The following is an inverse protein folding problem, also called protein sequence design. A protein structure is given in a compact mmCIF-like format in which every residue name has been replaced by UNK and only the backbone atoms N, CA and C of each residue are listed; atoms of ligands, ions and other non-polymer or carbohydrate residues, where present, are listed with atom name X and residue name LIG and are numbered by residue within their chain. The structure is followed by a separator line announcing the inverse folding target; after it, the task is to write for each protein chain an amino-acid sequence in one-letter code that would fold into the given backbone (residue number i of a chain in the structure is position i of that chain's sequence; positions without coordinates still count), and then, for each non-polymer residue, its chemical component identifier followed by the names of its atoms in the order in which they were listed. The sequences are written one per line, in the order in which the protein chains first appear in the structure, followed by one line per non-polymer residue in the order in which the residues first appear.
data_IF_955042155890
#
_entry.id   IF_955042155890
#
_cell.length_a   1.000
_cell.length_b   1.000
_cell.length_c   1.000
_cell.angle_alpha   90.00
_cell.angle_beta   90.00
_cell.angle_gamma   90.00
#
_symmetry.space_group_name_H-M   'P 1'
#
loop_
_entity.id
_entity.type
_entity.pdbx_description
1 polymer ?
#
# COMPACT_ATOMS: atom_id res chain seq x y z
N UNK A 1 -0.13 30.65 -40.58
CA UNK A 1 -1.14 29.20 -39.99
C UNK A 1 -0.27 28.28 -39.43
N UNK A 2 0.72 28.13 -38.84
CA UNK A 2 1.62 27.36 -38.61
C UNK A 2 0.47 25.42 -37.98
N UNK A 3 0.35 24.26 -39.18
CA UNK A 3 0.27 23.15 -38.73
C UNK A 3 1.19 22.75 -37.42
N UNK A 4 0.21 22.39 -36.64
CA UNK A 4 0.90 21.61 -35.54
C UNK A 4 0.65 20.48 -35.51
N UNK A 5 1.25 19.55 -35.54
CA UNK A 5 1.72 18.00 -35.79
C UNK A 5 1.93 17.41 -34.60
N UNK A 6 1.34 17.34 -33.91
CA UNK A 6 1.32 16.73 -32.79
C UNK A 6 1.52 15.02 -32.93
N UNK A 7 3.39 14.98 -32.42
CA UNK A 7 3.33 13.32 -33.19
C UNK A 7 3.09 12.63 -32.05
N UNK A 8 2.08 11.67 -31.63
CA UNK A 8 1.57 10.89 -30.81
C UNK A 8 2.61 9.45 -30.77
N UNK A 9 3.61 9.83 -29.82
CA UNK A 9 4.38 8.92 -29.80
C UNK A 9 3.64 7.74 -28.26
N UNK A 10 3.25 6.79 -29.27
CA UNK A 10 2.12 5.63 -28.53
C UNK A 10 3.76 4.64 -28.21
N UNK A 11 4.31 4.74 -26.83
CA UNK A 11 5.42 3.45 -26.52
C UNK A 11 4.38 2.44 -26.30
N UNK A 12 4.58 1.71 -27.51
CA UNK A 12 4.20 0.50 -27.17
C UNK A 12 5.08 -0.42 -26.02
N UNK A 13 4.66 -0.83 -25.25
CA UNK A 13 5.01 -1.23 -23.98
C UNK A 13 5.46 -3.25 -24.10
N UNK A 14 5.95 -3.53 -24.48
CA UNK A 14 6.01 -5.17 -24.28
C UNK A 14 5.63 -6.05 -23.34
N UNK A 15 5.24 -7.38 -23.40
CA UNK A 15 4.26 -8.07 -23.11
C UNK A 15 5.62 -8.43 -21.85
N UNK A 16 6.81 -8.34 -22.00
CA UNK A 16 7.99 -8.57 -21.25
C UNK A 16 8.70 -7.27 -20.42
N UNK A 17 8.01 -6.18 -20.18
CA UNK A 17 8.37 -5.68 -19.09
C UNK A 17 7.34 -5.38 -18.05
N UNK A 18 6.34 -6.61 -17.95
CA UNK A 18 5.61 -7.51 -16.44
C UNK A 18 6.36 -6.30 -15.34
N UNK A 19 6.21 -4.86 -15.15
CA UNK A 19 6.31 -4.26 -14.13
C UNK A 19 6.53 -5.28 -12.82
N UNK A 20 7.49 -5.90 -12.38
CA UNK A 20 7.87 -6.72 -11.36
C UNK A 20 8.00 -5.62 -10.10
N UNK A 21 6.54 -4.94 -9.79
CA UNK A 21 6.43 -4.06 -8.53
C UNK A 21 7.67 -5.08 -7.21
N UNK A 22 8.42 -4.69 -7.03
CA UNK A 22 9.33 -4.70 -5.81
C UNK A 22 8.17 -4.12 -4.96
N UNK A 23 8.92 -5.09 -3.46
CA UNK A 23 8.55 -4.80 -2.46
C UNK A 23 8.27 -3.89 -1.84
N UNK A 24 6.65 -3.32 -1.76
CA UNK A 24 6.03 -2.04 -1.25
C UNK A 24 6.75 -1.73 -0.03
N UNK A 25 7.84 -1.21 0.58
CA UNK A 25 8.16 -0.84 1.69
C UNK A 25 7.65 0.47 1.78
N UNK A 26 6.79 0.92 2.38
CA UNK A 26 6.13 2.21 2.60
C UNK A 26 7.56 3.16 3.70
N UNK A 27 8.49 3.05 2.93
CA UNK A 27 9.90 3.49 3.58
C UNK A 27 9.69 4.94 4.47
N UNK A 28 8.79 5.90 3.94
CA UNK A 28 8.34 7.35 4.74
C UNK A 28 7.50 6.81 5.80
N UNK A 29 6.65 6.21 6.06
CA UNK A 29 6.14 5.59 7.68
C UNK A 29 7.13 4.86 8.16
N UNK A 30 8.05 4.02 7.80
CA UNK A 30 8.53 3.12 8.48
C UNK A 30 10.11 4.41 9.44
N UNK A 31 10.51 4.77 8.01
CA UNK A 31 11.37 5.86 8.88
C UNK A 31 10.49 6.96 9.48
N UNK A 32 9.57 7.22 9.57
CA UNK A 32 8.96 8.25 10.35
C UNK A 32 8.95 7.47 12.04
N UNK A 33 8.42 6.37 11.76
CA UNK A 33 8.26 5.74 13.01
C UNK A 33 9.83 5.63 14.52
N UNK A 34 10.71 5.56 13.53
CA UNK A 34 11.89 5.34 14.20
C UNK A 34 12.49 6.96 14.36
N UNK A 35 11.64 8.01 14.11
CA UNK A 35 11.86 9.47 14.57
C UNK A 35 11.12 9.86 15.39
N UNK A 36 9.61 8.91 15.91
CA UNK A 36 8.89 9.49 16.63
C UNK A 36 7.78 9.77 16.28
N UNK A 37 7.76 10.10 14.63
CA UNK A 37 6.34 10.87 13.89
C UNK A 37 5.59 10.09 14.48
N UNK A 38 3.88 10.57 14.78
CA UNK A 38 3.24 9.94 14.96
C UNK A 38 2.07 10.75 13.96
N UNK A 39 1.01 9.78 13.18
CA UNK A 39 0.01 10.13 12.22
C UNK A 39 -1.11 9.79 12.69
N UNK A 40 -1.75 11.20 12.88
CA UNK A 40 -3.12 11.52 13.61
C UNK A 40 -4.33 10.58 12.13
N UNK A 41 -4.61 9.75 12.17
CA UNK A 41 -6.13 9.26 11.66
C UNK A 41 -7.09 9.67 12.14
N UNK A 42 -8.42 9.96 10.99
CA UNK A 42 -9.80 10.28 11.36
C UNK A 42 -10.65 9.31 10.83
N UNK A 43 -12.09 9.43 11.23
CA UNK A 43 -13.11 8.52 10.38
C UNK A 43 -13.98 9.18 10.88
N UNK A 44 -14.56 9.09 9.98
CA UNK A 44 -16.51 9.34 9.46
C UNK A 44 -17.26 8.76 10.43
N UNK A 45 -17.97 9.33 10.67
CA UNK A 45 -19.47 8.42 11.05
C UNK A 45 -20.32 7.31 10.52
N UNK A 46 -19.49 7.10 9.66
CA UNK A 46 -19.72 5.49 8.88
C UNK A 46 -18.52 4.83 8.36
N UNK A 47 -17.49 4.73 9.77
CA UNK A 47 -16.46 4.42 9.81
C UNK A 47 -15.63 4.05 8.42
N UNK A 48 -15.70 5.55 7.98
CA UNK A 48 -14.46 5.74 7.13
C UNK A 48 -13.05 6.44 7.53
N UNK A 49 -12.02 6.07 6.96
CA UNK A 49 -10.62 6.71 6.96
C UNK A 49 -11.39 7.90 6.35
N UNK A 50 -10.66 9.13 7.16
CA UNK A 50 -10.76 10.42 6.34
C UNK A 50 -9.24 11.07 6.07
N UNK A 51 -9.23 12.03 5.60
CA UNK A 51 -7.91 12.78 4.87
C UNK A 51 -7.31 13.51 6.37
N UNK A 52 -6.42 13.95 6.51
CA UNK A 52 -4.73 13.67 5.78
C UNK A 52 -4.13 11.90 5.59
N UNK A 53 -4.40 11.54 6.81
CA UNK A 53 -3.37 10.23 6.86
C UNK A 53 -4.41 8.77 6.42
N UNK A 54 -5.63 9.07 6.24
CA UNK A 54 -6.30 7.83 6.00
C UNK A 54 -5.89 6.85 4.75
N UNK A 55 -5.84 7.88 3.80
CA UNK A 55 -5.33 6.58 2.66
C UNK A 55 -3.96 6.15 3.02
N UNK A 56 -2.63 6.99 3.68
CA UNK A 56 -1.79 6.44 4.34
C UNK A 56 -1.43 5.35 5.48
N UNK A 57 -2.64 5.30 6.07
CA UNK A 57 -3.04 3.98 6.57
C UNK A 57 -3.56 2.87 6.20
N UNK A 58 -4.11 3.06 5.30
CA UNK A 58 -4.36 2.33 4.60
C UNK A 58 -3.52 1.59 3.61
N UNK A 59 -2.78 1.86 2.58
CA UNK A 59 -1.23 1.60 1.98
C UNK A 59 -0.53 0.89 3.04
N UNK A 60 -0.54 1.33 4.06
CA UNK A 60 0.68 0.57 5.21
C UNK A 60 0.06 -0.75 5.44
N UNK A 61 -1.24 -1.29 5.62
CA UNK A 61 -1.84 -2.01 6.36
C UNK A 61 -1.93 -3.39 5.04
N UNK A 62 -1.96 -2.53 3.68
CA UNK A 62 -1.98 -3.01 2.56
C UNK A 62 -0.59 -3.99 2.15
N UNK A 63 0.65 -2.86 2.63
CA UNK A 63 1.69 -2.90 2.84
C UNK A 63 1.97 -4.25 3.42
N UNK A 64 2.06 -4.20 5.10
CA UNK A 64 2.03 -5.31 5.94
C UNK A 64 1.05 -6.34 5.52
N UNK A 65 0.21 -6.20 4.98
CA UNK A 65 -0.58 -7.89 4.59
C UNK A 65 0.37 -8.40 3.80
N UNK A 66 0.86 -8.00 2.37
CA UNK A 66 1.53 -8.84 1.51
C UNK A 66 3.12 -9.00 1.95
N UNK A 67 3.48 -8.20 3.09
CA UNK A 67 4.88 -9.20 3.47
C UNK A 67 4.19 -9.80 4.51
N UNK A 68 3.03 -10.19 5.39
CA UNK A 68 3.43 -11.49 6.68
C UNK A 68 1.99 -12.40 6.11
N UNK A 69 1.39 -12.25 4.82
CA UNK A 69 0.47 -12.93 4.51
C UNK A 69 0.52 -13.51 2.93
N UNK A 70 0.61 -14.97 2.91
CA UNK A 70 1.25 -15.77 1.35
C UNK A 70 0.23 -15.82 0.77
N UNK A 71 0.21 -15.17 -0.33
CA UNK A 71 -0.39 -14.68 -1.75
C UNK A 71 -1.33 -16.14 -2.07
N UNK A 72 -0.87 -17.58 -1.50
CA UNK A 72 -1.78 -18.58 -1.52
C UNK A 72 -2.40 -18.51 -0.54
N UNK A 73 -2.57 -17.92 0.27
CA UNK A 73 -3.85 -17.82 1.41
C UNK A 73 -5.53 -17.98 0.98
N UNK A 74 -5.83 -18.58 0.61
CA UNK A 74 -7.72 -18.76 -0.04
C UNK A 74 -8.85 -18.33 1.01
N UNK A 75 -8.07 -18.87 2.67
CA UNK A 75 -9.51 -18.33 3.52
C UNK A 75 -8.66 -16.99 4.97
N UNK A 76 -8.91 -16.21 4.57
CA UNK A 76 -8.43 -15.28 5.98
C UNK A 76 -8.52 -15.84 7.20
N UNK A 77 -9.69 -16.30 7.45
CA UNK A 77 -10.12 -16.99 8.88
C UNK A 77 -9.07 -17.77 8.99
N UNK A 78 -8.40 -18.48 8.17
CA UNK A 78 -7.59 -19.59 8.87
C UNK A 78 -6.60 -19.14 10.01
N UNK A 79 -6.44 -20.22 10.99
CA UNK A 79 -6.16 -19.40 12.03
C UNK A 79 -4.67 -19.60 12.07
N UNK A 80 -3.95 -20.38 10.94
CA UNK A 80 -2.28 -20.82 11.31
C UNK A 80 -1.73 -19.22 10.69
N UNK A 81 -2.93 -17.94 9.94
CA UNK A 81 -2.42 -16.68 10.16
C UNK A 81 -2.49 -15.67 11.25
N UNK A 82 -2.80 -16.50 12.35
CA UNK A 82 -3.09 -15.90 13.45
C UNK A 82 -1.68 -15.01 14.01
N UNK A 83 -0.30 -15.84 14.19
CA UNK A 83 1.04 -14.82 14.18
C UNK A 83 1.14 -14.06 12.78
N UNK A 84 1.00 -13.96 12.09
CA UNK A 84 1.25 -12.94 10.69
C UNK A 84 0.17 -11.82 11.12
N UNK A 85 -1.06 -11.78 11.28
CA UNK A 85 -2.29 -10.88 11.87
C UNK A 85 -1.84 -10.05 13.00
N UNK A 86 -1.27 -10.76 14.09
CA UNK A 86 -0.87 -10.38 14.93
C UNK A 86 0.43 -9.42 14.88
N UNK A 87 1.33 -10.02 14.22
CA UNK A 87 2.20 -8.83 13.81
C UNK A 87 1.78 -7.72 13.28
N UNK A 88 0.75 -8.08 12.23
CA UNK A 88 0.46 -6.69 11.40
C UNK A 88 -0.28 -5.82 12.53
N UNK A 89 -0.70 -6.27 13.48
CA UNK A 89 -1.40 -5.46 14.15
C UNK A 89 -0.82 -4.92 15.06
N UNK A 90 0.58 -5.46 15.68
CA UNK A 90 1.33 -4.57 16.36
C UNK A 90 2.58 -3.86 16.07
N UNK A 91 1.91 -3.73 14.35
CA UNK A 91 2.73 -2.44 13.44
C UNK A 91 1.73 -0.83 13.40
N UNK A 92 0.85 -1.12 13.91
CA UNK A 92 -0.64 0.00 13.75
C UNK A 92 -1.22 0.07 15.48
N UNK A 93 0.09 0.84 16.16
CA UNK A 93 -0.50 1.03 17.40
C UNK A 93 -0.26 2.78 17.53
#
# INVERSE_FOLDING_TARGET
MADDQHEEVSKKVSAEEEIRRGITVMRRVVQGRSRGIILDVYWNNQGQLIEPNGHTLTSFIGALVRNEIPITCDDWRNKELNESKEKIWSEIK
#
